data_IF_746202034402
#
_entry.id   IF_746202034402
#
_cell.length_a   1.000
_cell.length_b   1.000
_cell.length_c   1.000
_cell.angle_alpha   90.00
_cell.angle_beta   90.00
_cell.angle_gamma   90.00
#
_symmetry.space_group_name_H-M   'P 1'
#
loop_
_entity.id
_entity.type
_entity.pdbx_description
1 polymer ?
#
# COMPACT_ATOMS: atom_id res chain seq x y z
N UNK A 1 -10.99 1.60 -35.01
CA UNK A 1 -10.18 2.57 -34.76
C UNK A 1 -10.22 2.79 -33.30
N UNK A 2 -9.34 3.07 -32.35
CA UNK A 2 -9.11 3.07 -31.04
C UNK A 2 -9.76 3.74 -30.54
N UNK A 3 -10.63 4.00 -29.43
CA UNK A 3 -11.56 5.10 -29.13
C UNK A 3 -10.87 6.05 -28.29
N UNK A 4 -11.51 7.28 -28.44
CA UNK A 4 -10.47 8.85 -27.94
C UNK A 4 -10.00 8.64 -26.51
N UNK A 5 -11.42 7.83 -25.97
CA UNK A 5 -11.01 7.43 -24.39
C UNK A 5 -9.48 6.31 -23.82
N UNK A 6 -9.08 5.14 -24.84
CA UNK A 6 -8.05 4.64 -24.32
C UNK A 6 -6.94 5.39 -24.89
N UNK A 7 -6.92 6.61 -25.69
CA UNK A 7 -5.81 7.61 -25.74
C UNK A 7 -5.88 8.52 -24.61
N UNK A 8 -6.77 8.86 -24.07
CA UNK A 8 -6.75 9.57 -22.73
C UNK A 8 -6.26 8.65 -21.26
N UNK A 9 -6.74 6.86 -21.27
CA UNK A 9 -5.62 6.48 -20.63
C UNK A 9 -4.53 6.27 -20.22
N UNK A 10 -4.07 6.24 -21.96
CA UNK A 10 -2.37 5.97 -22.71
C UNK A 10 -1.96 7.30 -22.12
N UNK A 11 -2.56 8.70 -22.66
CA UNK A 11 -1.91 10.00 -22.23
C UNK A 11 -2.28 10.42 -20.67
N UNK A 12 -2.98 10.15 -20.09
CA UNK A 12 -3.26 9.84 -18.28
C UNK A 12 -1.83 9.18 -17.54
N UNK A 13 -1.24 7.80 -18.00
CA UNK A 13 -0.65 7.30 -17.57
C UNK A 13 0.69 8.15 -18.06
N UNK A 14 0.96 8.08 -19.11
CA UNK A 14 1.83 8.88 -19.22
C UNK A 14 2.13 10.70 -18.58
N UNK A 15 1.04 11.55 -18.46
CA UNK A 15 0.94 12.54 -17.41
C UNK A 15 1.33 12.36 -16.36
N UNK A 16 0.87 11.03 -15.43
CA UNK A 16 0.98 10.64 -14.03
C UNK A 16 2.31 10.25 -13.88
N UNK A 17 3.11 9.33 -15.13
CA UNK A 17 4.43 8.73 -14.58
C UNK A 17 5.73 10.60 -15.02
N UNK A 18 4.94 10.89 -15.47
CA UNK A 18 5.71 12.62 -16.27
C UNK A 18 6.11 13.45 -15.22
N UNK A 19 4.68 13.56 -14.31
CA UNK A 19 4.86 14.31 -13.17
C UNK A 19 5.42 13.70 -12.23
N UNK A 20 5.58 12.10 -11.64
CA UNK A 20 6.10 11.27 -11.10
C UNK A 20 7.74 11.82 -11.22
N UNK A 21 8.33 11.51 -12.49
CA UNK A 21 9.48 11.48 -13.13
C UNK A 21 10.00 13.42 -12.74
N UNK A 22 9.02 14.00 -13.15
CA UNK A 22 9.52 15.99 -12.51
C UNK A 22 10.02 16.07 -11.54
N UNK A 23 9.49 14.67 -10.31
CA UNK A 23 9.38 15.64 -8.71
C UNK A 23 10.55 14.51 -8.54
N UNK A 24 11.50 13.52 -9.47
CA UNK A 24 12.24 12.77 -8.69
C UNK A 24 13.21 12.72 -9.92
N UNK A 25 13.48 13.75 -10.32
CA UNK A 25 14.51 14.23 -11.75
C UNK A 25 15.55 14.15 -11.24
N UNK A 26 16.69 13.85 -11.94
CA UNK A 26 18.03 13.26 -11.52
C UNK A 26 19.22 14.29 -10.63
N UNK A 27 18.28 15.41 -10.50
CA UNK A 27 19.03 16.58 -9.69
C UNK A 27 18.42 16.73 -8.35
N UNK A 28 17.51 16.52 -8.10
CA UNK A 28 16.51 16.23 -6.91
C UNK A 28 17.29 14.63 -6.09
N UNK A 29 17.17 14.10 -7.00
CA UNK A 29 18.12 12.96 -6.69
C UNK A 29 19.49 12.72 -6.45
N UNK A 30 20.40 13.54 -7.12
CA UNK A 30 21.68 13.85 -6.62
C UNK A 30 22.16 14.43 -5.36
N UNK A 31 20.97 15.35 -4.64
CA UNK A 31 20.50 16.52 -3.82
C UNK A 31 20.40 15.52 -2.54
N UNK A 32 19.44 14.69 -2.55
CA UNK A 32 19.32 13.70 -1.65
C UNK A 32 20.40 13.22 -1.10
N UNK A 33 21.20 12.46 -2.31
CA UNK A 33 22.66 11.47 -1.77
C UNK A 33 23.65 12.28 -1.14
N UNK A 34 23.75 13.49 -2.36
CA UNK A 34 24.93 14.08 -1.74
C UNK A 34 25.04 14.94 -0.66
N UNK A 35 23.76 15.00 -0.02
CA UNK A 35 23.59 15.97 1.33
C UNK A 35 23.02 14.99 2.79
N UNK A 36 23.17 13.71 2.25
CA UNK A 36 22.45 12.37 2.83
C UNK A 36 21.30 13.24 4.05
N UNK A 37 20.34 13.43 3.02
CA UNK A 37 19.11 13.99 3.73
C UNK A 37 18.15 13.28 4.35
N UNK A 38 17.81 13.19 5.24
CA UNK A 38 17.08 12.43 6.06
C UNK A 38 15.76 12.35 5.98
N UNK A 39 14.97 13.38 5.46
CA UNK A 39 13.94 14.04 4.86
C UNK A 39 13.52 13.27 3.54
N UNK A 40 14.38 12.55 2.92
CA UNK A 40 14.53 11.95 1.77
C UNK A 40 13.05 10.61 1.79
N UNK A 41 12.86 10.27 2.84
CA UNK A 41 11.64 9.48 3.14
C UNK A 41 10.19 10.29 2.78
N UNK A 42 10.31 11.57 2.56
CA UNK A 42 9.02 11.95 2.28
C UNK A 42 9.10 12.41 0.91
N UNK A 43 7.94 12.80 0.27
CA UNK A 43 7.82 13.09 -0.88
C UNK A 43 8.18 14.72 -1.46
N UNK A 44 8.85 14.77 -1.81
CA UNK A 44 9.20 16.44 -2.22
C UNK A 44 8.28 17.58 -2.02
N UNK A 45 7.35 17.44 -2.89
CA UNK A 45 5.39 18.07 -2.82
C UNK A 45 5.34 17.84 -1.07
N UNK A 46 5.63 17.15 -0.63
CA UNK A 46 5.06 16.83 1.23
C UNK A 46 6.18 17.60 1.89
N UNK A 47 7.12 17.59 1.59
CA UNK A 47 8.23 18.08 2.55
C UNK A 47 8.43 19.94 2.16
N UNK A 48 7.90 20.39 0.69
CA UNK A 48 7.78 21.78 0.69
C UNK A 48 6.05 22.07 1.59
N UNK A 49 5.27 21.23 1.59
CA UNK A 49 3.90 21.61 2.55
C UNK A 49 4.49 21.39 3.84
N UNK A 50 4.85 20.55 4.26
CA UNK A 50 5.14 20.39 5.54
C UNK A 50 5.86 22.03 6.66
N UNK A 51 7.10 21.96 5.60
CA UNK A 51 7.72 23.65 5.37
C UNK A 51 7.28 24.70 5.46
N UNK A 52 6.35 24.76 4.94
CA UNK A 52 5.09 26.14 3.99
C UNK A 52 4.51 26.05 5.70
N UNK A 53 3.90 25.09 6.23
CA UNK A 53 2.90 24.96 7.44
C UNK A 53 3.44 24.76 9.07
N UNK A 54 4.48 24.39 8.71
CA UNK A 54 5.21 23.91 10.07
C UNK A 54 7.19 24.77 10.19
N UNK A 55 7.24 25.19 9.19
CA UNK A 55 8.66 26.30 9.09
C UNK A 55 9.71 25.39 9.04
N UNK A 56 10.72 26.01 8.18
CA UNK A 56 12.10 25.18 7.77
C UNK A 56 12.61 24.24 8.66
N UNK A 57 12.51 24.72 10.05
CA UNK A 57 13.14 24.24 10.89
C UNK A 57 11.94 22.72 11.75
N UNK A 58 11.14 22.29 10.85
CA UNK A 58 10.10 21.44 11.37
C UNK A 58 10.60 20.07 11.88
N UNK A 59 11.90 19.82 11.36
CA UNK A 59 12.67 18.41 11.55
C UNK A 59 12.82 18.57 13.35
N UNK A 60 12.81 19.74 13.87
CA UNK A 60 13.45 20.08 15.27
C UNK A 60 12.47 19.57 16.37
N UNK A 61 10.50 20.14 15.74
CA UNK A 61 9.93 19.59 16.53
C UNK A 61 9.68 18.47 16.49
N UNK A 62 9.44 18.14 18.52
CA UNK A 62 9.75 16.77 18.70
C UNK A 62 9.30 15.80 17.77
N UNK A 63 7.92 15.92 17.59
CA UNK A 63 7.05 14.73 16.86
C UNK A 63 7.88 13.98 15.18
N UNK A 64 7.72 15.19 14.23
CA UNK A 64 8.66 15.58 13.26
C UNK A 64 10.08 14.78 13.42
N UNK A 65 10.46 14.79 13.93
CA UNK A 65 12.30 14.46 14.68
C UNK A 65 12.26 12.32 14.54
N UNK A 66 11.16 12.19 15.62
CA UNK A 66 10.35 11.04 16.26
C UNK A 66 10.40 10.43 14.63
N UNK A 67 9.73 10.71 13.78
CA UNK A 67 9.38 10.59 12.02
C UNK A 67 10.24 10.23 11.49
N UNK A 68 11.29 11.29 11.48
CA UNK A 68 12.08 10.83 10.50
C UNK A 68 13.13 10.10 11.16
N UNK A 69 13.09 9.85 12.48
CA UNK A 69 14.51 8.75 13.25
C UNK A 69 14.06 8.05 12.83
N UNK A 70 12.85 7.31 13.19
CA UNK A 70 12.02 6.08 12.69
C UNK A 70 12.27 5.73 11.19
N UNK A 71 11.82 6.55 10.18
CA UNK A 71 12.12 6.27 8.68
C UNK A 71 13.29 6.36 8.50
N UNK A 72 14.50 6.53 9.21
CA UNK A 72 15.90 6.27 9.08
C UNK A 72 16.52 5.32 9.68
N UNK A 73 15.44 4.50 10.63
CA UNK A 73 16.05 3.28 10.99
C UNK A 73 16.93 3.95 12.83
N UNK A 74 17.21 4.94 12.83
CA UNK A 74 17.52 5.00 13.74
C UNK A 74 16.70 4.96 15.46
N UNK A 75 15.58 4.59 15.68
CA UNK A 75 14.19 4.03 16.29
C UNK A 75 13.61 3.29 15.95
N UNK A 76 13.99 1.99 17.00
CA UNK A 76 13.07 0.86 16.35
C UNK A 76 11.72 0.75 17.40
N UNK A 77 10.82 0.01 17.05
CA UNK A 77 9.69 -0.01 18.62
C UNK A 77 9.85 -1.66 18.69
N UNK A 78 9.80 -2.06 19.90
CA UNK A 78 10.22 -4.04 20.77
C UNK A 78 8.26 -4.59 19.69
N UNK A 79 8.35 -5.72 19.66
CA UNK A 79 7.41 -6.40 19.39
C UNK A 79 6.00 -6.37 20.31
N UNK A 80 6.25 -5.81 21.46
CA UNK A 80 5.13 -5.69 22.66
C UNK A 80 4.68 -3.86 22.46
N UNK A 81 5.25 -3.39 21.64
CA UNK A 81 5.01 -2.07 21.27
C UNK A 81 5.06 -0.70 22.34
N UNK A 82 6.09 -1.25 23.24
CA UNK A 82 6.42 -0.61 24.76
C UNK A 82 7.66 0.35 25.07
N UNK A 83 8.30 -0.37 24.12
CA UNK A 83 9.57 0.37 23.93
C UNK A 83 10.56 0.58 22.87
N UNK A 84 10.54 1.75 22.51
CA UNK A 84 11.39 2.65 21.92
C UNK A 84 13.23 2.34 22.12
N UNK A 85 13.60 1.21 21.11
CA UNK A 85 15.03 0.84 20.93
C UNK A 85 15.79 1.67 20.09
N UNK A 86 17.19 2.28 20.80
CA UNK A 86 18.06 3.21 19.55
C UNK A 86 18.51 2.68 19.44
N UNK A 87 18.94 1.92 17.87
CA UNK A 87 20.14 1.35 16.88
C UNK A 87 20.72 2.66 16.07
N UNK A 88 21.59 2.59 16.74
CA UNK A 88 23.04 3.19 16.09
C UNK A 88 23.37 2.48 14.31
N UNK A 89 21.87 2.47 13.83
CA UNK A 89 21.89 1.99 12.54
C UNK A 89 22.38 2.81 11.63
N UNK A 90 23.67 2.63 10.77
CA UNK A 90 23.68 3.15 9.50
C UNK A 90 22.35 4.27 8.52
N UNK A 91 22.41 5.38 8.28
CA UNK A 91 21.51 6.16 8.01
C UNK A 91 21.24 5.51 6.61
N UNK A 92 19.73 4.66 6.92
CA UNK A 92 19.04 4.28 5.15
C UNK A 92 17.74 5.03 4.93
N UNK A 93 17.83 6.01 4.20
CA UNK A 93 16.69 7.08 3.93
C UNK A 93 15.81 6.01 3.03
N UNK A 94 14.05 5.34 3.63
CA UNK A 94 13.54 4.79 3.07
C UNK A 94 12.75 5.80 1.65
N UNK A 95 13.03 5.98 0.41
CA UNK A 95 12.48 6.50 -0.09
C UNK A 95 10.75 6.12 -0.39
N UNK A 96 9.54 7.57 -0.09
CA UNK A 96 8.42 7.13 -0.72
C UNK A 96 7.90 6.27 -1.28
N UNK A 97 7.55 5.13 -1.82
CA UNK A 97 6.68 4.14 -2.76
C UNK A 97 5.52 4.83 -3.07
N UNK A 98 5.03 5.49 -4.10
CA UNK A 98 3.19 5.71 -3.93
C UNK A 98 2.57 4.09 -4.39
N UNK A 99 3.03 3.89 -4.83
CA UNK A 99 2.49 2.39 -5.16
C UNK A 99 3.27 1.12 -5.70
N UNK A 100 3.39 0.04 -6.04
CA UNK A 100 3.70 -0.92 -6.76
C UNK A 100 2.81 -1.52 -7.59
N UNK A 101 3.88 -2.12 -8.67
CA UNK A 101 2.81 -2.86 -9.55
C UNK A 101 2.16 -2.14 -11.27
N UNK A 102 1.87 -2.90 -12.19
CA UNK A 102 1.03 -2.28 -13.71
C UNK A 102 -0.09 -2.20 -13.33
N UNK A 103 -1.12 -0.77 -13.04
CA UNK A 103 -2.11 -0.45 -12.97
C UNK A 103 -3.19 -0.96 -14.27
N UNK A 104 -1.99 -0.89 -15.71
CA UNK A 104 -2.52 -1.95 -16.83
C UNK A 104 -3.28 -2.95 -16.44
N UNK A 105 -2.30 -3.82 -16.02
CA UNK A 105 -2.58 -4.98 -15.90
C UNK A 105 -2.93 -5.67 -14.67
N UNK A 106 -3.38 -4.70 -13.36
CA UNK A 106 -3.81 -5.34 -11.94
C UNK A 106 -5.09 -5.39 -12.07
N UNK A 107 -5.29 -7.05 -11.86
CA UNK A 107 -6.78 -7.73 -11.56
C UNK A 107 -7.05 -7.54 -10.07
N UNK A 108 -5.26 -7.02 -9.11
CA UNK A 108 -5.93 -6.63 -7.61
C UNK A 108 -5.16 -5.89 -7.43
N UNK A 109 -6.16 -4.96 -6.57
CA UNK A 109 -5.47 -4.02 -5.83
C UNK A 109 -5.55 -3.69 -4.14
N UNK A 110 -3.95 -3.68 -3.96
CA UNK A 110 -4.36 -3.61 -2.17
C UNK A 110 -4.19 -2.33 -2.07
N UNK A 111 -4.42 -1.60 -1.01
CA UNK A 111 -4.94 -0.05 -0.30
C UNK A 111 -3.93 -0.16 0.91
N UNK A 112 -2.78 0.20 1.09
CA UNK A 112 -2.18 -0.13 2.60
C UNK A 112 -1.49 1.33 2.99
N UNK A 113 -1.53 1.52 4.23
CA UNK A 113 -1.32 2.44 4.82
C UNK A 113 0.36 2.43 4.72
N UNK A 114 0.98 1.91 4.98
CA UNK A 114 2.45 1.89 5.00
C UNK A 114 2.84 0.42 4.29
N UNK A 115 3.46 -0.10 3.73
CA UNK A 115 4.74 -1.31 3.53
C UNK A 115 5.12 -0.31 5.09
N UNK A 116 4.90 -1.58 6.10
CA UNK A 116 6.03 -1.39 7.13
C UNK A 116 7.47 -0.86 6.96
N UNK A 117 7.93 -1.22 8.02
CA UNK A 117 9.40 -1.39 8.32
C UNK A 117 9.97 -2.37 7.30
N UNK A 118 9.14 -3.06 6.69
CA UNK A 118 9.09 -4.43 5.57
C UNK A 118 10.24 -4.06 4.53
N UNK A 119 10.49 -3.29 4.20
CA UNK A 119 11.16 -2.14 3.53
C UNK A 119 12.86 -1.97 4.15
N UNK A 120 12.87 -3.01 5.21
CA UNK A 120 14.40 -3.25 6.02
C UNK A 120 14.57 -5.07 5.09
N UNK A 121 15.03 -4.31 3.46
CA UNK A 121 15.26 -5.46 2.58
C UNK A 121 16.88 -5.67 2.84
N UNK A 122 17.88 -5.03 3.67
CA UNK A 122 19.05 -5.62 3.89
C UNK A 122 18.78 -6.16 5.55
N UNK A 123 18.73 -7.82 5.33
CA UNK A 123 20.03 -8.30 6.39
C UNK A 123 20.86 -7.02 6.50
N UNK A 124 21.44 -6.93 8.42
CA UNK A 124 22.69 -5.52 8.75
C UNK A 124 23.71 -5.69 7.37
N UNK A 125 23.91 -7.01 6.99
CA UNK A 125 25.45 -7.56 5.86
C UNK A 125 24.91 -7.41 4.40
N UNK A 126 23.93 -6.88 3.76
CA UNK A 126 23.95 -6.75 2.47
C UNK A 126 25.36 -6.00 1.92
N UNK A 127 25.86 -6.03 1.29
CA UNK A 127 26.86 -5.54 0.35
C UNK A 127 26.58 -3.93 0.19
N UNK A 128 27.02 -2.44 0.02
CA UNK A 128 26.75 -1.69 -0.30
C UNK A 128 26.61 -1.15 -2.01
N UNK A 129 27.24 -2.26 -2.85
CA UNK A 129 26.88 -2.30 -3.97
C UNK A 129 25.65 -2.61 -4.34
N UNK A 130 24.79 -4.04 -3.74
CA UNK A 130 23.71 -4.52 -4.42
C UNK A 130 22.77 -3.43 -3.51
N UNK A 131 22.85 -2.97 -2.08
CA UNK A 131 22.23 -1.67 -1.74
C UNK A 131 21.50 -0.74 -2.59
N UNK A 132 23.13 -0.05 -3.18
CA UNK A 132 22.74 1.10 -4.54
C UNK A 132 21.66 0.23 -5.19
N UNK A 133 22.33 -0.93 -6.21
CA UNK A 133 21.31 -1.50 -7.30
C UNK A 133 20.18 -1.91 -6.89
N UNK A 134 20.06 -1.84 -5.87
CA UNK A 134 18.37 -2.08 -5.42
C UNK A 134 17.83 -0.69 -5.41
N UNK A 135 18.22 0.26 -4.47
CA UNK A 135 17.78 1.53 -4.53
C UNK A 135 17.70 2.03 -5.94
N UNK A 136 18.55 1.79 -6.91
CA UNK A 136 18.50 2.20 -8.40
C UNK A 136 17.02 1.98 -9.19
N UNK A 137 16.79 0.67 -9.08
CA UNK A 137 15.84 -0.22 -9.39
C UNK A 137 14.63 0.12 -8.82
N UNK A 138 14.62 0.60 -7.57
CA UNK A 138 13.32 1.24 -6.82
C UNK A 138 13.40 2.86 -7.72
N UNK A 139 14.11 3.44 -8.00
CA UNK A 139 13.79 5.05 -8.51
C UNK A 139 13.53 4.22 -10.08
N UNK A 140 14.56 3.60 -10.74
CA UNK A 140 13.79 3.56 -12.08
C UNK A 140 12.19 3.07 -12.08
N UNK A 141 11.78 2.12 -11.20
CA UNK A 141 10.50 1.81 -11.11
C UNK A 141 9.33 3.07 -10.69
N UNK A 142 9.57 3.54 -9.84
CA UNK A 142 8.88 4.93 -9.81
C UNK A 142 8.42 5.92 -10.61
N UNK A 143 10.10 5.88 -11.61
CA UNK A 143 9.90 7.08 -12.50
C UNK A 143 9.48 6.42 -13.81
N UNK A 144 8.79 4.74 -13.74
CA UNK A 144 8.33 3.70 -14.63
C UNK A 144 9.02 3.94 -15.59
N UNK A 145 10.55 4.01 -15.62
CA UNK A 145 11.88 3.28 -16.78
C UNK A 145 12.55 2.07 -16.61
N UNK A 146 12.15 1.39 -15.47
CA UNK A 146 12.21 -0.20 -15.03
C UNK A 146 11.21 -0.77 -15.82
N UNK A 147 11.95 -1.50 -16.96
CA UNK A 147 10.93 -2.74 -17.28
C UNK A 147 11.58 -4.05 -17.08
N UNK A 148 11.23 -4.46 -17.43
CA UNK A 148 11.78 -6.17 -17.81
C UNK A 148 10.74 -6.87 -18.94
N UNK A 149 11.45 -7.55 -20.26
CA UNK A 149 11.25 -7.02 -21.47
C UNK A 149 10.06 -6.22 -21.88
N UNK A 150 10.36 -5.37 -21.76
CA UNK A 150 9.40 -3.79 -22.14
C UNK A 150 8.39 -3.70 -21.71
N UNK A 151 8.01 -4.33 -20.36
CA UNK A 151 6.81 -3.88 -19.26
C UNK A 151 7.07 -3.65 -17.66
N UNK A 152 6.31 -2.75 -17.36
CA UNK A 152 6.44 -2.46 -15.85
C UNK A 152 5.51 -4.00 -15.27
N UNK A 153 6.51 -4.42 -14.32
CA UNK A 153 6.38 -5.76 -13.45
C UNK A 153 6.26 -5.09 -12.03
N UNK A 154 6.14 -6.10 -11.27
CA UNK A 154 5.53 -6.04 -9.92
C UNK A 154 6.73 -6.45 -9.19
N UNK A 155 7.90 -5.02 -9.16
CA UNK A 155 8.55 -5.27 -8.39
C UNK A 155 9.28 -6.39 -7.12
N UNK A 156 8.66 -5.99 -6.19
CA UNK A 156 8.50 -6.37 -5.12
C UNK A 156 8.86 -8.20 -5.53
N UNK A 157 7.63 -8.44 -6.24
CA UNK A 157 7.55 -10.22 -6.62
C UNK A 157 9.00 -9.93 -7.19
N UNK A 158 9.45 -9.30 -8.47
CA UNK A 158 11.05 -9.87 -9.14
C UNK A 158 12.10 -9.95 -8.16
N UNK A 159 12.08 -8.81 -6.81
CA UNK A 159 13.06 -8.43 -5.76
C UNK A 159 13.03 -10.31 -5.00
N UNK A 160 11.85 -10.85 -4.88
CA UNK A 160 11.74 -11.35 -3.73
C UNK A 160 11.59 -10.48 -2.84
N UNK A 161 10.74 -9.82 -2.37
CA UNK A 161 10.57 -8.99 -1.85
C UNK A 161 10.25 -9.91 -0.15
N UNK A 162 11.05 -10.26 1.19
CA UNK A 162 10.98 -10.66 2.20
C UNK A 162 9.34 -10.75 2.55
N UNK A 163 8.57 -9.41 2.81
CA UNK A 163 7.22 -9.10 3.14
C UNK A 163 6.41 -9.48 1.72
N UNK A 164 6.46 -9.31 0.57
CA UNK A 164 5.79 -9.79 -0.02
C UNK A 164 5.46 -11.55 -0.11
N UNK A 165 6.64 -12.41 -0.28
CA UNK A 165 6.52 -13.68 0.22
C UNK A 165 5.98 -13.80 1.18
N UNK A 166 6.59 -13.15 1.94
CA UNK A 166 6.13 -13.82 3.53
C UNK A 166 4.09 -13.77 3.75
N UNK A 167 3.90 -12.62 3.57
CA UNK A 167 2.61 -12.13 3.38
C UNK A 167 1.45 -12.22 2.28
N UNK A 168 2.40 -12.16 1.20
CA UNK A 168 0.94 -11.99 -0.37
C UNK A 168 1.26 -12.52 -1.00
N UNK A 169 2.30 -13.84 -0.76
CA UNK A 169 2.61 -14.98 -1.68
C UNK A 169 3.74 -16.07 -1.41
N UNK A 170 3.19 -16.63 0.22
CA UNK A 170 3.19 -17.90 0.69
C UNK A 170 2.75 -18.81 0.42
N UNK A 171 2.73 -20.07 0.78
CA UNK A 171 2.61 -21.49 0.57
C UNK A 171 0.88 -21.15 0.88
N UNK A 172 0.70 -20.32 1.87
CA UNK A 172 -1.29 -20.82 2.63
C UNK A 172 -1.89 -19.28 2.14
N UNK A 173 -1.04 -18.27 0.84
CA UNK A 173 -1.76 -17.28 0.77
C UNK A 173 -2.76 -17.59 -0.51
N UNK A 174 -4.00 -17.13 -0.62
CA UNK A 174 -4.56 -16.99 -1.41
C UNK A 174 -4.37 -16.48 -2.95
N UNK A 175 -3.31 -15.93 -2.79
CA UNK A 175 -2.65 -15.95 -4.37
C UNK A 175 -2.08 -16.48 -4.84
N UNK A 176 -1.10 -17.34 -4.13
CA UNK A 176 -0.99 -18.93 -5.12
C UNK A 176 -2.01 -19.55 -5.01
N UNK A 177 -2.95 -19.63 -3.97
CA UNK A 177 -4.20 -20.74 -3.75
C UNK A 177 -4.92 -20.43 -5.33
N UNK A 178 -5.32 -19.34 -5.91
CA UNK A 178 -5.78 -19.22 -7.39
C UNK A 178 -4.88 -19.06 -8.33
N UNK A 179 -3.52 -19.41 -8.17
CA UNK A 179 -2.84 -19.24 -9.57
C UNK A 179 -2.27 -17.94 -9.79
N UNK A 180 -2.35 -16.93 -8.95
CA UNK A 180 -2.76 -15.18 -9.22
C UNK A 180 -1.20 -14.68 -9.58
N UNK A 181 -0.63 -14.05 -10.91
CA UNK A 181 0.03 -13.84 -11.30
C UNK A 181 0.40 -12.82 -10.64
N UNK A 182 1.74 -12.37 -9.41
CA UNK A 182 2.34 -11.40 -8.74
C UNK A 182 2.39 -10.20 -9.76
N UNK A 183 2.41 -10.57 -11.04
CA UNK A 183 2.83 -8.81 -11.76
C UNK A 183 0.94 -8.44 -11.85
N UNK A 184 0.04 -9.08 -12.19
CA UNK A 184 -1.07 -8.65 -12.33
C UNK A 184 -1.79 -7.98 -10.75
N UNK A 185 -0.74 -8.18 -9.79
CA UNK A 185 -1.44 -7.30 -8.56
C UNK A 185 -0.50 -6.02 -8.57
N UNK A 186 -1.15 -5.29 -7.75
CA UNK A 186 -0.75 -3.51 -7.65
C UNK A 186 -1.05 -3.55 -5.88
N UNK A 187 -0.06 -2.48 -5.79
CA UNK A 187 -0.12 -2.02 -4.03
C UNK A 187 -0.09 -0.81 -4.05
N UNK A 188 -1.14 0.26 -3.35
CA UNK A 188 -1.55 1.53 -3.53
C UNK A 188 -0.85 2.07 -1.91
N UNK A 189 0.49 2.71 -2.18
CA UNK A 189 0.12 3.57 -0.53
C UNK A 189 -0.33 4.24 -0.57
N UNK A 190 -1.35 4.52 0.02
CA UNK A 190 -2.43 5.74 -0.13
C UNK A 190 -2.16 6.57 1.49
N UNK A 191 -1.68 6.13 2.72
CA UNK A 191 -1.17 7.02 3.19
C UNK A 191 -0.02 6.89 4.02
N UNK A 192 1.01 8.05 3.07
CA UNK A 192 1.98 8.43 2.60
C UNK A 192 2.63 8.56 5.00
N UNK A 193 3.91 8.04 4.78
CA UNK A 193 4.39 8.13 6.18
C UNK A 193 3.45 7.45 7.44
N UNK A 194 2.31 6.99 7.23
CA UNK A 194 1.68 6.81 8.45
C UNK A 194 2.44 5.43 8.93
N UNK A 195 3.07 5.14 9.83
CA UNK A 195 3.66 4.49 10.64
C UNK A 195 2.77 4.31 11.21
N UNK A 196 2.18 2.56 11.82
CA UNK A 196 1.08 1.99 12.92
C UNK A 196 1.24 2.92 14.36
N UNK A 197 0.35 3.04 15.10
CA UNK A 197 0.36 3.75 16.48
C UNK A 197 1.26 3.89 17.34
N UNK A 198 1.97 2.74 16.71
CA UNK A 198 2.89 2.55 17.95
C UNK A 198 4.53 2.86 17.72
N UNK A 199 4.86 3.55 16.73
CA UNK A 199 5.82 4.27 16.22
C UNK A 199 5.69 6.24 16.39
N UNK A 200 4.54 6.46 17.40
CA UNK A 200 4.29 7.71 17.88
C UNK A 200 4.49 8.67 17.05
N UNK A 201 4.20 8.31 15.74
CA UNK A 201 3.41 9.52 14.89
C UNK A 201 2.80 10.38 14.90
N UNK A 202 2.03 11.83 14.61
CA UNK A 202 1.29 12.54 15.34
C UNK A 202 0.28 11.94 15.08
N UNK A 203 -1.20 12.08 16.11
CA UNK A 203 -2.54 11.63 15.85
C UNK A 203 -2.85 12.74 14.79
N UNK A 204 -2.61 13.62 14.70
CA UNK A 204 -2.52 14.60 14.02
C UNK A 204 -2.10 14.69 12.58
N UNK A 205 -1.30 13.99 11.89
CA UNK A 205 -0.73 13.10 10.67
C UNK A 205 -1.94 12.14 10.30
N UNK A 206 -2.12 11.50 11.21
CA UNK A 206 -3.05 10.68 10.99
C UNK A 206 -4.99 11.55 11.03
N UNK A 207 -4.86 12.67 11.69
CA UNK A 207 -6.14 13.75 11.50
C UNK A 207 -6.14 14.30 10.42
N UNK A 208 -7.77 13.99 9.95
CA UNK A 208 -8.47 14.62 8.81
C UNK A 208 -7.95 16.39 8.31
N UNK A 209 -7.15 16.93 8.92
CA UNK A 209 -6.86 18.64 9.33
C UNK A 209 -6.26 18.98 8.26
N UNK A 210 -4.96 17.88 7.22
CA UNK A 210 -4.10 18.53 6.45
C UNK A 210 -4.10 17.19 5.35
N UNK A 211 -4.45 17.74 4.36
CA UNK A 211 -4.44 16.33 3.14
C UNK A 211 -3.01 17.04 2.65
N UNK A 212 -2.27 15.60 2.47
CA UNK A 212 -1.04 15.91 2.09
C UNK A 212 -1.07 16.00 0.56
N UNK A 213 -0.17 16.57 -0.52
CA UNK A 213 -0.05 16.15 -1.72
C UNK A 213 0.11 15.42 -2.23
N UNK A 214 0.72 14.02 -1.96
CA UNK A 214 0.93 13.19 -2.41
C UNK A 214 -0.33 12.03 -2.31
N UNK A 215 -0.66 12.03 -1.14
CA UNK A 215 -2.16 11.79 -0.76
C UNK A 215 -3.14 11.80 -1.60
N UNK A 216 -3.29 13.44 -2.18
CA UNK A 216 -4.08 13.61 -2.96
C UNK A 216 -3.60 12.79 -4.76
N UNK A 217 -2.16 12.81 -4.54
CA UNK A 217 -1.92 12.37 -6.38
C UNK A 217 -2.43 10.71 -6.03
N UNK A 218 -2.37 9.46 -5.01
CA UNK A 218 -2.09 8.00 -5.12
C UNK A 218 -4.14 8.42 -5.02
N UNK A 219 -4.67 9.42 -4.36
CA UNK A 219 -5.86 8.98 -4.54
C UNK A 219 -6.65 9.20 -6.00
N UNK A 220 -6.45 10.61 -6.57
CA UNK A 220 -6.49 10.76 -8.14
C UNK A 220 -6.21 9.66 -8.68
N UNK A 221 -5.15 8.68 -8.67
CA UNK A 221 -5.06 7.36 -9.09
C UNK A 221 -6.15 6.41 -8.88
N UNK A 222 -6.08 6.07 -7.54
CA UNK A 222 -7.72 5.67 -7.29
C UNK A 222 -8.64 5.46 -8.12
N UNK A 223 -9.24 6.67 -8.14
CA UNK A 223 -10.51 7.40 -8.98
C UNK A 223 -10.24 7.25 -10.11
N UNK A 224 -8.93 7.48 -10.94
CA UNK A 224 -9.27 6.73 -12.48
C UNK A 224 -9.43 5.11 -12.95
N UNK A 225 -8.59 4.52 -11.56
CA UNK A 225 -8.54 3.51 -11.72
C UNK A 225 -10.08 2.73 -11.28
N UNK A 226 -10.73 3.37 -10.83
CA UNK A 226 -12.24 3.22 -10.45
C UNK A 226 -12.84 3.01 -12.11
N UNK A 227 -12.62 4.68 -12.66
CA UNK A 227 -13.17 4.61 -13.93
C UNK A 227 -13.03 4.78 -14.90
N UNK A 228 -11.76 2.94 -14.90
CA UNK A 228 -11.42 2.74 -16.74
C UNK A 228 -11.70 1.78 -17.13
N UNK A 229 -13.28 1.26 -16.81
CA UNK A 229 -14.18 -0.24 -16.80
C UNK A 229 -13.73 -1.48 -16.65
N UNK A 230 -12.03 -1.56 -16.25
CA UNK A 230 -11.72 -2.58 -15.77
C UNK A 230 -12.25 -3.21 -14.35
N UNK A 231 -12.77 -4.97 -14.05
CA UNK A 231 -13.02 -5.04 -13.12
C UNK A 231 -11.91 -5.39 -12.42
N UNK A 232 -11.63 -4.51 -10.93
CA UNK A 232 -10.68 -4.84 -10.01
C UNK A 232 -11.16 -5.61 -8.69
N UNK A 233 -10.64 -6.58 -8.15
CA UNK A 233 -10.72 -6.65 -6.69
C UNK A 233 -9.64 -5.82 -5.94
N UNK A 234 -10.67 -4.61 -4.92
CA UNK A 234 -9.60 -3.82 -4.18
C UNK A 234 -9.59 -4.79 -2.63
N UNK A 235 -8.57 -4.64 -2.10
CA UNK A 235 -8.16 -5.10 -0.69
C UNK A 235 -7.95 -4.18 -0.25
N UNK A 236 -8.40 -4.14 1.32
CA UNK A 236 -8.09 -3.06 2.26
C UNK A 236 -8.03 -3.32 3.86
N UNK A 237 -6.89 -3.20 4.27
CA UNK A 237 -6.53 -3.97 5.73
C UNK A 237 -7.45 -3.42 6.59
N UNK A 238 -8.43 -4.14 7.42
CA UNK A 238 -8.86 -3.45 8.70
C UNK A 238 -8.63 -2.11 9.60
N UNK A 239 -7.33 -2.24 9.91
CA UNK A 239 -6.99 -1.04 11.00
C UNK A 239 -6.71 0.01 10.13
N UNK A 240 -6.92 -0.29 8.48
CA UNK A 240 -7.13 0.93 7.52
C UNK A 240 -8.53 1.11 7.10
N UNK A 241 -9.78 0.49 7.11
CA UNK A 241 -10.78 1.20 6.83
C UNK A 241 -11.08 2.23 6.60
N UNK A 242 -10.96 2.59 5.14
CA UNK A 242 -10.85 4.05 4.38
C UNK A 242 -12.01 4.85 4.10
N UNK A 243 -13.49 4.32 4.61
CA UNK A 243 -14.96 4.75 4.06
C UNK A 243 -14.59 6.15 4.80
N UNK A 244 -14.12 6.54 5.88
CA UNK A 244 -14.55 7.65 6.63
C UNK A 244 -13.29 8.97 6.07
N UNK A 245 -12.29 8.03 5.49
CA UNK A 245 -11.17 8.91 4.79
C UNK A 245 -11.82 9.40 3.34
N UNK A 246 -11.92 7.83 2.65
CA UNK A 246 -12.72 8.51 1.25
C UNK A 246 -13.34 9.10 1.14
N UNK A 247 -14.72 9.51 1.90
CA UNK A 247 -15.61 11.00 2.27
C UNK A 247 -14.83 12.26 1.93
N UNK A 248 -13.82 12.23 2.48
CA UNK A 248 -12.92 13.40 2.15
C UNK A 248 -12.19 13.99 1.04
N UNK A 249 -12.23 12.30 -0.29
CA UNK A 249 -11.17 12.69 -1.39
C UNK A 249 -12.44 12.16 -2.31
N UNK A 250 -13.50 11.87 -2.28
CA UNK A 250 -14.36 11.40 -3.14
C UNK A 250 -16.03 11.90 -2.90
N UNK A 251 -16.48 11.66 -3.75
CA UNK A 251 -18.38 11.96 -3.50
C UNK A 251 -18.72 10.68 -3.21
N UNK A 252 -20.03 11.00 -2.62
CA UNK A 252 -21.05 9.72 -2.14
C UNK A 252 -20.79 8.47 -3.38
N UNK A 253 -21.01 8.29 -4.35
CA UNK A 253 -21.28 7.88 -5.77
C UNK A 253 -20.13 6.45 -5.90
N UNK A 254 -19.14 7.64 -5.66
CA UNK A 254 -17.63 6.17 -5.77
C UNK A 254 -17.36 5.82 -3.89
N UNK A 255 -17.82 6.69 -3.08
CA UNK A 255 -17.71 5.98 -1.36
C UNK A 255 -18.59 4.81 -1.64
N UNK A 256 -19.91 4.77 -2.30
CA UNK A 256 -20.69 3.61 -2.36
C UNK A 256 -20.00 2.62 -3.44
N UNK A 257 -19.93 2.96 -4.23
CA UNK A 257 -19.31 1.43 -5.54
C UNK A 257 -18.44 1.24 -4.82
N UNK A 258 -17.33 1.82 -3.31
CA UNK A 258 -16.02 1.07 -2.97
C UNK A 258 -16.82 0.43 -1.92
N UNK A 259 -17.81 0.76 -1.12
CA UNK A 259 -18.59 -0.21 -0.11
C UNK A 259 -18.97 -1.56 -0.41
N UNK A 260 -19.28 -1.62 -1.71
CA UNK A 260 -20.00 -2.47 -2.62
C UNK A 260 -19.37 -3.26 -3.13
N UNK A 261 -18.13 -3.13 -3.60
CA UNK A 261 -16.66 -3.63 -4.45
C UNK A 261 -15.15 -3.99 -3.40
N UNK A 262 -15.20 -3.61 -2.15
CA UNK A 262 -14.24 -3.54 -1.12
C UNK A 262 -14.13 -4.87 -0.30
N UNK A 263 -13.06 -5.42 -0.53
CA UNK A 263 -12.77 -6.31 0.35
C UNK A 263 -11.47 -5.95 1.28
N UNK A 264 -11.90 -6.60 2.73
CA UNK A 264 -11.34 -6.19 3.99
C UNK A 264 -10.49 -7.56 4.29
N UNK A 265 -9.08 -7.02 4.91
CA UNK A 265 -8.18 -8.09 5.29
C UNK A 265 -8.73 -7.56 6.50
N UNK A 266 -9.70 -8.58 7.34
CA UNK A 266 -10.14 -8.81 8.19
C UNK A 266 -9.38 -9.32 9.46
N UNK A 267 -7.90 -9.15 9.62
CA UNK A 267 -7.17 -9.06 11.00
C UNK A 267 -5.99 -8.45 11.31
N UNK A 268 -6.00 -8.06 12.65
CA UNK A 268 -4.91 -6.72 13.37
C UNK A 268 -3.72 -7.70 13.11
N UNK A 269 -3.56 -8.96 13.52
CA UNK A 269 -2.15 -9.84 13.62
C UNK A 269 -2.21 -10.81 12.81
N UNK A 270 -2.58 -10.88 11.98
CA UNK A 270 -2.32 -11.71 11.16
C UNK A 270 -2.58 -11.55 9.29
N UNK A 271 -1.24 -10.74 9.18
CA UNK A 271 -0.72 -10.33 7.83
C UNK A 271 -0.99 -10.68 6.59
N UNK A 272 -1.19 -11.99 6.74
CA UNK A 272 -1.16 -12.87 5.90
C UNK A 272 -2.41 -13.01 4.71
N UNK A 273 -2.18 -12.48 3.54
CA UNK A 273 -3.90 -12.92 2.42
C UNK A 273 -4.41 -14.51 2.65
N UNK A 274 -4.87 -14.59 3.18
CA UNK A 274 -6.08 -15.73 3.27
C UNK A 274 -7.15 -15.89 3.19
N UNK A 275 -8.21 -16.97 2.71
CA UNK A 275 -9.53 -16.97 2.00
C UNK A 275 -9.90 -16.77 3.02
N UNK A 276 -9.73 -17.45 4.54
CA UNK A 276 -10.40 -16.73 5.59
C UNK A 276 -10.61 -15.36 5.94
N UNK A 277 -9.43 -14.85 5.62
CA UNK A 277 -9.56 -13.48 6.32
C UNK A 277 -9.73 -12.21 5.93
N UNK A 278 -9.99 -12.59 4.13
CA UNK A 278 -10.58 -11.44 3.35
C UNK A 278 -12.11 -11.30 2.88
N UNK A 279 -12.80 -10.70 3.70
CA UNK A 279 -14.22 -10.71 3.90
C UNK A 279 -14.53 -9.46 2.87
N UNK A 280 -16.02 -9.73 2.30
CA UNK A 280 -16.14 -8.41 1.43
C UNK A 280 -16.75 -7.46 2.49
N UNK A 281 -16.67 -6.53 2.38
CA UNK A 281 -17.32 -5.14 2.75
C UNK A 281 -18.33 -5.31 4.24
N UNK A 282 -19.88 -5.57 3.29
CA UNK A 282 -21.05 -6.72 3.92
C UNK A 282 -20.49 -7.67 5.35
N UNK A 283 -19.42 -8.85 4.50
CA UNK A 283 -19.43 -9.85 5.48
C UNK A 283 -19.10 -9.40 6.66
N UNK A 284 -17.49 -8.59 6.47
CA UNK A 284 -16.95 -7.90 7.18
C UNK A 284 -17.86 -6.77 8.60
N UNK A 285 -18.93 -5.77 8.18
CA UNK A 285 -19.63 -5.23 8.86
C UNK A 285 -20.45 -6.14 9.33
N UNK A 286 -21.06 -7.40 8.89
CA UNK A 286 -22.00 -8.45 9.86
C UNK A 286 -21.11 -8.75 10.92
N UNK A 287 -19.80 -9.08 10.63
CA UNK A 287 -19.06 -9.69 11.92
C UNK A 287 -18.67 -8.78 13.04
N UNK A 288 -18.72 -7.72 12.91
CA UNK A 288 -18.78 -6.67 13.72
C UNK A 288 -19.81 -6.57 14.10
N UNK A 289 -20.99 -6.17 13.69
CA UNK A 289 -22.40 -6.63 14.27
C UNK A 289 -22.45 -7.83 15.48
N UNK A 290 -22.42 -8.83 14.43
CA UNK A 290 -21.85 -10.12 15.94
C UNK A 290 -21.28 -9.77 16.86
N UNK A 291 -20.32 -9.50 16.81
CA UNK A 291 -19.05 -9.03 17.73
C UNK A 291 -19.89 -8.34 18.73
N UNK A 292 -20.18 -7.25 18.37
CA UNK A 292 -21.11 -6.39 19.45
C UNK A 292 -22.42 -7.05 19.97
N UNK A 293 -23.36 -7.75 19.32
CA UNK A 293 -24.34 -8.82 19.94
C UNK A 293 -24.51 -10.14 20.34
N UNK A 294 -23.44 -10.66 20.58
CA UNK A 294 -23.44 -11.93 21.07
C UNK A 294 -22.04 -12.06 22.52
N UNK A 295 -22.37 -13.23 23.18
CA UNK A 295 -21.52 -13.04 23.93
C UNK A 295 -19.72 -13.84 23.38
N UNK A 296 -18.97 -13.52 23.99
CA UNK A 296 -17.41 -13.79 23.84
C UNK A 296 -17.53 -14.88 23.28
N UNK A 297 -17.86 -16.13 23.69
CA UNK A 297 -18.20 -17.79 23.58
C UNK A 297 -18.87 -17.74 22.15
N UNK A 298 -20.11 -17.19 22.93
CA UNK A 298 -20.49 -17.59 21.59
C UNK A 298 -20.01 -16.62 19.77
N UNK A 299 -19.36 -15.65 19.88
CA UNK A 299 -18.53 -14.88 18.69
C UNK A 299 -17.82 -15.92 18.27
N UNK A 300 -16.89 -16.60 19.41
CA UNK A 300 -15.66 -17.43 18.92
C UNK A 300 -16.41 -18.62 17.71
N UNK A 301 -17.57 -19.17 18.41
CA UNK A 301 -17.99 -20.17 17.67
C UNK A 301 -18.67 -19.72 16.61
N UNK A 302 -19.55 -18.48 16.47
CA UNK A 302 -20.06 -17.90 15.23
C UNK A 302 -18.71 -18.07 14.28
N UNK A 303 -17.69 -17.10 14.70
CA UNK A 303 -16.78 -16.74 13.80
C UNK A 303 -15.96 -17.91 13.40
N UNK A 304 -15.60 -19.28 13.92
CA UNK A 304 -15.11 -20.46 13.48
C UNK A 304 -15.93 -21.14 12.80
N UNK A 305 -17.33 -21.44 12.91
CA UNK A 305 -18.58 -21.85 11.61
C UNK A 305 -18.13 -21.03 10.39
N UNK A 306 -18.45 -19.37 10.14
CA UNK A 306 -17.65 -18.58 9.44
C UNK A 306 -16.33 -18.98 8.64
N UNK A 307 -15.94 -19.21 9.49
CA UNK A 307 -14.24 -20.01 8.55
C UNK A 307 -14.62 -20.73 7.91
N UNK A 308 -14.96 -21.86 8.69
CA UNK A 308 -14.92 -23.23 8.17
C UNK A 308 -15.98 -23.19 6.47
N UNK A 309 -16.85 -22.27 6.74
CA UNK A 309 -17.77 -21.94 5.62
C UNK A 309 -16.86 -21.28 4.33
N UNK A 310 -16.54 -20.55 4.77
CA UNK A 310 -15.00 -19.77 3.40
C UNK A 310 -13.94 -20.78 3.36
N UNK A 311 -13.69 -21.71 3.99
CA UNK A 311 -12.71 -22.64 3.73
C UNK A 311 -13.17 -23.73 2.92
N UNK A 312 -14.55 -24.03 2.42
CA UNK A 312 -15.62 -24.69 1.64
C UNK A 312 -15.78 -23.96 0.61
N UNK A 313 -15.44 -22.48 0.75
CA UNK A 313 -15.98 -21.69 -1.15
C UNK A 313 -17.09 -21.33 -1.01
N UNK A 314 -17.73 -20.80 0.25
CA UNK A 314 -18.88 -20.46 0.59
C UNK A 314 -18.33 -18.70 1.09
N UNK A 315 -17.45 -18.09 0.45
CA UNK A 315 -17.24 -16.72 0.84
C UNK A 315 -17.55 -15.63 -0.82
N UNK A 316 -18.30 -14.06 -0.28
CA UNK A 316 -17.82 -13.12 -1.22
C UNK A 316 -16.79 -13.35 -2.56
N UNK A 317 -15.49 -13.36 -1.30
CA UNK A 317 -14.03 -13.97 -2.48
C UNK A 317 -14.19 -14.80 -3.34
N UNK A 318 -14.33 -15.99 -3.00
CA UNK A 318 -13.99 -16.99 -4.08
C UNK A 318 -15.10 -16.55 -4.86
N UNK A 319 -16.22 -16.61 -4.86
CA UNK A 319 -17.28 -16.08 -5.90
C UNK A 319 -16.58 -15.38 -6.58
N UNK A 320 -15.78 -13.95 -6.11
CA UNK A 320 -15.58 -12.95 -6.60
C UNK A 320 -14.33 -13.67 -7.89
N UNK A 321 -13.43 -14.27 -7.03
CA UNK A 321 -11.74 -14.54 -7.87
C UNK A 321 -12.55 -16.23 -8.84
N UNK A 322 -13.36 -16.80 -8.34
CA UNK A 322 -13.70 -17.42 -9.60
C UNK A 322 -14.36 -16.53 -11.17
N UNK A 323 -14.78 -15.79 -10.73
CA UNK A 323 -15.49 -15.43 -11.95
C UNK A 323 -14.61 -14.58 -12.26
N UNK A 324 -13.52 -14.03 -12.07
CA UNK A 324 -12.79 -13.64 -13.08
C UNK A 324 -12.02 -14.45 -13.39
N UNK A 325 -11.69 -15.62 -13.04
CA UNK A 325 -10.82 -16.72 -13.41
C UNK A 325 -11.75 -17.25 -15.02
N UNK A 326 -12.95 -17.40 -14.69
CA UNK A 326 -13.83 -18.07 -15.70
C UNK A 326 -13.90 -16.70 -17.05
N UNK A 327 -13.70 -14.91 -16.74
CA UNK A 327 -13.47 -14.50 -17.44
C UNK A 327 -12.36 -14.51 -18.37
N UNK A 328 -11.07 -14.68 -17.93
CA UNK A 328 -10.26 -15.21 -18.41
C UNK A 328 -9.57 -16.48 -19.15
N UNK A 329 -10.59 -17.35 -18.94
CA UNK A 329 -10.81 -18.68 -19.80
C UNK A 329 -11.63 -18.69 -20.74
N UNK A 330 -12.25 -17.54 -21.08
CA UNK A 330 -13.23 -17.58 -22.55
C UNK A 330 -12.87 -16.50 -23.51
N UNK A 331 -11.82 -15.57 -22.82
CA UNK A 331 -11.20 -14.67 -23.51
C UNK A 331 -9.56 -14.67 -24.30
N UNK A 332 -9.70 -15.82 -24.31
CA UNK A 332 -8.38 -16.63 -25.06
C UNK A 332 -8.98 -17.49 -26.02
#
# INVERSE_FOLDING_TARGET
MMSEYLKEINEFWQQYLDQYNSIYDESTLKAIIKNNDTTAFLHPRDLEYIKKHFGENFMEIPRFKKMIDFANGKVTVNKNRQKVTFENAELNPATARPYFGNPEIADIVILKKQPENDFKIYELSLPEAEAIEYRKRILLDIQGKLTFDGQKLFLPYIDCHRWFVKYLYSNASTLKYFNIDPNRLMVIKFFPYQTGHAAGIPKDFLSFKYILPSQRQNFNLLIKMLKDDKKRIYIVSEEELYISIFKNFADSDICEYLIENLFVLSSKQNRHLTLCNVLSYKEHRERLRKKQALSKIEYYKWNQEQKAARENGDSDFHKKMDSMRYEFSNSN
#
